data_IF_197681878560
#
_entry.id   IF_197681878560
#
_cell.length_a   1.000
_cell.length_b   1.000
_cell.length_c   1.000
_cell.angle_alpha   90.00
_cell.angle_beta   90.00
_cell.angle_gamma   90.00
#
_symmetry.space_group_name_H-M   'P 1'
#
loop_
_entity.id
_entity.type
_entity.pdbx_description
1 polymer ?
#
# COMPACT_ATOMS: atom_id res chain seq x y z
N UNK A 1 0.12 24.06 4.53
CA UNK A 1 1.48 23.64 5.04
C UNK A 1 0.89 22.31 5.92
N UNK A 2 1.21 21.17 5.43
CA UNK A 2 1.45 19.90 6.39
C UNK A 2 2.00 20.40 8.26
N UNK A 3 0.90 19.78 8.84
CA UNK A 3 1.08 19.72 10.28
C UNK A 3 2.10 19.02 10.34
N UNK A 4 2.78 19.46 11.55
CA UNK A 4 3.99 18.55 12.67
C UNK A 4 3.51 16.83 13.01
N UNK A 5 2.43 16.81 13.05
CA UNK A 5 1.59 15.66 12.87
C UNK A 5 1.65 14.72 11.74
N UNK A 6 0.94 15.32 10.60
CA UNK A 6 0.85 15.24 9.24
C UNK A 6 2.41 14.84 8.68
N UNK A 7 3.27 15.78 8.72
CA UNK A 7 4.75 15.11 8.81
C UNK A 7 5.71 13.94 9.49
N UNK A 8 5.38 13.85 10.54
CA UNK A 8 5.93 12.38 11.42
C UNK A 8 4.80 10.85 10.74
N UNK A 9 3.43 11.64 10.59
CA UNK A 9 3.04 10.05 10.66
C UNK A 9 3.10 9.69 8.54
N UNK A 10 3.23 10.98 7.78
CA UNK A 10 3.80 10.24 6.91
C UNK A 10 5.33 9.69 6.77
N UNK A 11 6.15 10.18 7.82
CA UNK A 11 7.83 9.65 7.72
C UNK A 11 7.19 8.09 8.31
N UNK A 12 6.32 7.96 9.56
CA UNK A 12 6.40 6.78 9.79
C UNK A 12 5.39 5.48 9.17
N UNK A 13 5.08 6.09 8.39
CA UNK A 13 4.00 5.62 7.28
C UNK A 13 4.81 4.71 6.14
N UNK A 14 5.99 5.88 5.72
CA UNK A 14 6.88 5.42 4.54
C UNK A 14 7.65 4.27 5.36
N UNK A 15 8.27 4.07 6.52
CA UNK A 15 9.01 3.56 7.26
C UNK A 15 8.20 1.72 7.13
N UNK A 16 6.60 2.04 7.48
CA UNK A 16 6.11 0.80 7.38
C UNK A 16 5.59 -0.22 5.68
N UNK A 17 5.69 1.02 4.73
CA UNK A 17 5.77 0.84 3.41
C UNK A 17 6.97 0.25 2.62
N UNK A 18 7.99 1.00 3.25
CA UNK A 18 9.47 0.36 3.08
C UNK A 18 10.18 -0.68 3.28
N UNK A 19 9.52 -1.18 4.98
CA UNK A 19 9.68 -2.69 5.57
C UNK A 19 8.85 -3.52 4.60
N UNK A 20 7.76 -3.25 4.12
CA UNK A 20 6.76 -4.18 3.29
C UNK A 20 7.28 -4.13 2.03
N UNK A 21 7.98 -3.05 1.15
CA UNK A 21 8.85 -3.69 0.38
C UNK A 21 9.39 -4.65 0.22
N UNK A 22 10.69 -4.34 1.30
CA UNK A 22 11.33 -5.33 1.75
C UNK A 22 11.13 -6.73 1.83
N UNK A 23 9.32 -6.91 2.59
CA UNK A 23 9.52 -8.07 2.59
C UNK A 23 8.80 -9.12 1.38
N UNK A 24 7.78 -7.99 0.57
CA UNK A 24 7.77 -8.46 -0.99
C UNK A 24 9.09 -9.02 -1.81
N UNK A 25 9.90 -8.37 -1.92
CA UNK A 25 10.73 -8.49 -2.55
C UNK A 25 11.82 -9.43 -2.15
N UNK A 26 11.84 -10.13 -0.84
CA UNK A 26 12.47 -10.66 -0.25
C UNK A 26 11.83 -12.41 -0.75
N UNK A 27 10.28 -12.50 -0.32
CA UNK A 27 9.46 -13.33 -1.17
C UNK A 27 9.24 -13.29 -1.97
N UNK A 28 9.38 -12.62 -3.05
CA UNK A 28 8.77 -13.09 -4.50
C UNK A 28 10.04 -11.99 -5.16
N UNK A 29 10.12 -12.27 -6.76
CA UNK A 29 11.19 -11.94 -7.72
C UNK A 29 11.57 -10.77 -7.43
N UNK A 30 12.74 -10.03 -6.92
CA UNK A 30 12.50 -8.52 -6.74
C UNK A 30 12.54 -7.49 -8.56
N UNK A 31 12.23 -6.52 -8.72
CA UNK A 31 12.33 -5.53 -9.64
C UNK A 31 12.52 -4.55 -9.04
N UNK A 32 13.18 -3.37 -10.31
CA UNK A 32 13.70 -1.97 -9.97
C UNK A 32 12.78 -1.18 -9.02
N UNK A 33 12.90 -0.65 -7.97
CA UNK A 33 12.22 0.70 -7.49
C UNK A 33 11.32 -0.55 -6.32
N UNK A 34 10.61 0.15 -5.96
CA UNK A 34 9.29 -0.42 -4.99
C UNK A 34 8.46 -1.80 -5.78
N UNK A 35 8.88 -2.03 -6.38
CA UNK A 35 8.49 -3.38 -7.38
C UNK A 35 9.03 -5.02 -7.06
N UNK A 36 8.13 -5.80 -7.68
CA UNK A 36 8.34 -7.17 -7.01
C UNK A 36 7.21 -7.58 -8.13
N UNK A 37 7.59 -9.28 -8.40
CA UNK A 37 7.46 -10.09 -9.59
C UNK A 37 6.52 -10.95 -9.24
N UNK A 38 5.76 -11.60 -9.11
CA UNK A 38 4.87 -12.91 -8.67
C UNK A 38 4.04 -13.24 -9.67
N UNK A 39 3.67 -14.71 -10.16
CA UNK A 39 3.36 -15.03 -11.28
C UNK A 39 3.00 -14.44 -12.31
N UNK A 40 4.15 -13.72 -13.22
CA UNK A 40 4.55 -12.92 -14.19
C UNK A 40 3.57 -11.89 -14.28
N UNK A 41 3.24 -11.16 -13.38
CA UNK A 41 2.49 -10.14 -13.10
C UNK A 41 3.10 -8.77 -12.16
N UNK A 42 4.02 -8.01 -12.59
CA UNK A 42 4.60 -6.92 -11.95
C UNK A 42 3.41 -6.19 -11.03
N UNK A 43 4.10 -6.19 -9.52
CA UNK A 43 3.54 -5.38 -8.76
C UNK A 43 4.37 -4.08 -8.02
N UNK A 44 3.35 -2.77 -7.69
CA UNK A 44 4.05 -1.69 -6.80
C UNK A 44 3.77 -1.71 -5.73
N UNK A 45 4.28 -0.91 -4.59
CA UNK A 45 3.53 -0.26 -3.19
C UNK A 45 4.43 1.02 -3.34
N UNK A 46 3.00 2.03 -3.52
CA UNK A 46 3.55 3.29 -3.58
C UNK A 46 4.29 4.09 -2.61
N UNK A 47 4.72 5.04 -2.57
CA UNK A 47 5.14 6.35 -0.92
C UNK A 47 3.57 6.89 -0.96
N UNK A 48 4.07 6.65 0.77
CA UNK A 48 2.76 7.82 1.12
C UNK A 48 2.65 8.82 0.93
N UNK A 49 1.53 9.71 0.88
CA UNK A 49 1.80 10.85 0.91
C UNK A 49 0.61 11.53 1.87
N UNK A 50 0.90 13.08 2.32
CA UNK A 50 -0.35 13.44 2.87
C UNK A 50 -1.20 14.85 2.05
N UNK A 51 -2.59 14.15 2.02
CA UNK A 51 -3.36 15.08 1.22
C UNK A 51 -4.94 15.19 1.65
N UNK A 52 -4.95 16.53 2.26
CA UNK A 52 -6.55 16.81 2.96
C UNK A 52 -6.54 16.05 4.38
N UNK A 53 -5.06 16.33 5.24
CA UNK A 53 -5.29 15.70 6.24
C UNK A 53 -5.60 14.02 6.05
N UNK A 54 -5.23 13.32 5.48
CA UNK A 54 -5.24 11.89 5.37
C UNK A 54 -3.94 12.02 4.50
N UNK A 55 -3.60 10.07 4.86
CA UNK A 55 -2.98 9.57 5.01
C UNK A 55 -3.07 8.81 3.29
N UNK A 56 -2.61 9.25 1.91
CA UNK A 56 -3.11 8.55 0.92
C UNK A 56 -1.45 7.52 0.66
N UNK A 57 -1.88 6.52 0.23
CA UNK A 57 -0.84 5.18 -0.57
C UNK A 57 -1.64 4.70 -1.58
N UNK A 58 -0.61 4.09 -2.92
CA UNK A 58 -0.95 2.86 -3.28
C UNK A 58 -0.53 2.13 -3.89
N UNK A 59 -1.36 0.78 -4.47
CA UNK A 59 -1.04 -0.16 -4.64
C UNK A 59 -0.99 -0.52 -6.04
N UNK A 60 -0.73 -0.99 -6.99
CA UNK A 60 -0.89 -1.27 -8.17
C UNK A 60 -0.04 -2.57 -8.94
N UNK A 61 -0.80 -3.15 -10.29
CA UNK A 61 -0.48 -4.37 -11.02
C UNK A 61 -0.21 -4.15 -12.51
N UNK A 62 0.71 -4.43 -13.21
CA UNK A 62 0.55 -4.57 -14.82
C UNK A 62 -0.32 -5.56 -15.29
N UNK A 63 -1.22 -5.37 -15.88
CA UNK A 63 -2.07 -6.29 -16.67
C UNK A 63 -1.05 -7.31 -17.11
N UNK A 64 -1.01 -8.86 -17.10
CA UNK A 64 -0.89 -9.22 -18.03
C UNK A 64 -0.83 -9.66 -19.28
N UNK A 65 0.10 -8.84 -20.08
CA UNK A 65 -0.28 -8.59 -21.27
C UNK A 65 0.30 -9.74 -22.56
N UNK A 66 0.80 -10.62 -21.99
CA UNK A 66 0.95 -12.11 -22.21
C UNK A 66 0.13 -13.15 -22.76
N UNK A 67 -1.14 -12.82 -21.89
CA UNK A 67 -2.33 -13.09 -21.50
C UNK A 67 -3.91 -12.60 -22.35
N UNK A 68 -3.69 -11.34 -21.90
CA UNK A 68 -4.45 -10.41 -22.03
C UNK A 68 -3.84 -9.01 -23.18
N UNK A 69 -4.28 -9.68 -24.45
CA UNK A 69 -3.46 -9.09 -25.72
C UNK A 69 -4.86 -8.02 -26.69
N UNK A 70 -5.67 -7.68 -26.15
CA UNK A 70 -6.61 -7.09 -26.81
C UNK A 70 -7.00 -5.60 -25.67
N UNK A 71 -7.43 -4.37 -26.14
CA UNK A 71 -8.03 -3.24 -25.42
C UNK A 71 -9.00 -3.79 -25.00
N UNK A 72 -9.40 -4.79 -25.73
CA UNK A 72 -11.47 -5.43 -25.19
C UNK A 72 -10.78 -6.25 -24.04
N UNK A 73 -10.31 -6.81 -23.85
CA UNK A 73 -9.64 -7.78 -22.75
C UNK A 73 -9.34 -7.23 -21.72
N UNK A 74 -8.50 -6.14 -22.26
CA UNK A 74 -7.93 -5.22 -20.81
C UNK A 74 -8.38 -4.85 -20.03
N UNK A 75 -9.63 -4.03 -20.92
CA UNK A 75 -10.75 -3.49 -20.24
C UNK A 75 -11.86 -4.43 -19.31
N UNK A 76 -11.86 -5.38 -19.92
CA UNK A 76 -12.71 -6.45 -19.32
C UNK A 76 -11.92 -7.47 -18.01
N UNK A 77 -10.74 -7.43 -18.35
CA UNK A 77 -9.69 -7.52 -17.17
C UNK A 77 -10.02 -6.84 -15.70
N UNK A 78 -9.88 -5.54 -16.27
CA UNK A 78 -9.33 -4.89 -15.18
C UNK A 78 -10.77 -4.31 -14.59
N UNK A 79 -12.04 -4.82 -15.77
CA UNK A 79 -13.72 -3.89 -15.08
C UNK A 79 -14.09 -5.56 -13.64
N UNK A 80 -13.33 -6.87 -14.00
CA UNK A 80 -13.43 -7.84 -13.38
C UNK A 80 -12.15 -7.27 -11.90
N UNK A 81 -11.43 -6.98 -11.82
CA UNK A 81 -10.32 -6.74 -10.85
C UNK A 81 -11.15 -5.55 -9.97
N UNK A 82 -11.84 -4.47 -10.93
CA UNK A 82 -12.65 -3.28 -10.57
C UNK A 82 -13.41 -3.89 -9.37
N UNK A 83 -14.41 -5.28 -10.41
CA UNK A 83 -15.55 -5.95 -9.25
C UNK A 83 -15.13 -6.42 -8.14
N UNK A 84 -14.04 -7.15 -8.17
CA UNK A 84 -13.62 -8.35 -6.64
C UNK A 84 -13.33 -7.13 -6.12
N UNK A 85 -12.62 -5.89 -5.74
CA UNK A 85 -11.45 -4.92 -5.28
C UNK A 85 -12.43 -4.35 -4.17
N UNK A 86 -13.54 -4.10 -4.78
CA UNK A 86 -14.64 -3.15 -4.71
C UNK A 86 -15.72 -4.10 -3.60
N UNK A 87 -15.30 -4.96 -3.19
CA UNK A 87 -16.10 -5.97 -2.81
C UNK A 87 -15.37 -6.17 -0.99
N UNK A 88 -14.03 -5.86 -0.98
CA UNK A 88 -13.40 -5.71 -0.29
C UNK A 88 -14.11 -4.75 1.46
N UNK A 89 -13.76 -5.09 2.38
CA UNK A 89 -14.19 -5.01 3.61
C UNK A 89 -13.76 -2.98 3.60
N UNK A 90 -12.60 -3.08 3.64
CA UNK A 90 -11.66 -1.27 3.24
C UNK A 90 -11.45 -1.29 0.97
N UNK A 91 -12.06 -0.92 0.87
CA UNK A 91 -12.25 -0.89 -0.83
C UNK A 91 -11.22 0.25 -0.66
N UNK A 92 -10.43 0.41 -1.67
CA UNK A 92 -9.80 1.89 -2.16
C UNK A 92 -10.52 2.61 -2.40
N UNK A 93 -10.32 3.74 -2.34
CA UNK A 93 -11.23 5.27 -2.87
C UNK A 93 -10.94 5.48 -4.10
N UNK A 94 -10.15 5.16 -5.04
CA UNK A 94 -9.78 5.84 -6.42
C UNK A 94 -9.53 4.39 -7.11
N UNK A 95 -10.30 3.78 -7.86
CA UNK A 95 -9.68 2.57 -9.00
C UNK A 95 -9.36 3.17 -10.35
N UNK A 96 -8.12 2.55 -10.32
CA UNK A 96 -7.81 3.63 -11.88
C UNK A 96 -6.90 2.43 -12.59
N UNK A 97 -7.29 3.20 -14.32
CA UNK A 97 -6.14 2.05 -15.19
C UNK A 97 -5.51 3.29 -15.31
N UNK A 98 -4.16 3.49 -15.67
CA UNK A 98 -3.16 4.17 -15.44
C UNK A 98 -2.41 3.76 -17.08
N UNK A 99 -2.84 4.60 -17.50
CA UNK A 99 -1.96 4.69 -19.10
C UNK A 99 -0.64 5.40 -19.18
N UNK A 100 0.54 4.93 -18.75
CA UNK A 100 2.05 5.65 -18.61
C UNK A 100 2.40 5.51 -19.81
N UNK A 101 2.42 6.19 -21.24
CA UNK A 101 2.70 6.94 -22.20
C UNK A 101 4.24 8.17 -21.50
N UNK A 102 4.81 7.34 -22.11
CA UNK A 102 6.75 7.74 -22.07
C UNK A 102 7.56 7.23 -23.19
N UNK A 103 7.74 7.83 -24.21
CA UNK A 103 8.94 7.54 -24.86
C UNK A 103 8.78 8.80 -26.05
N UNK A 104 10.07 9.47 -25.63
CA UNK A 104 9.97 10.90 -26.15
C UNK A 104 11.23 10.13 -27.37
N UNK A 105 11.07 9.59 -28.12
CA UNK A 105 11.99 9.13 -29.22
C UNK A 105 11.21 8.18 -30.12
N UNK A 106 9.75 7.67 -29.60
CA UNK A 106 9.03 7.01 -30.90
C UNK A 106 7.57 7.68 -30.77
N UNK A 107 6.98 7.66 -31.86
CA UNK A 107 5.84 7.92 -32.29
C UNK A 107 4.96 6.60 -32.48
N UNK A 108 4.63 6.01 -30.91
CA UNK A 108 4.24 5.06 -30.75
C UNK A 108 3.54 5.24 -29.48
N UNK A 109 2.53 4.91 -29.27
CA UNK A 109 1.86 4.77 -27.93
C UNK A 109 1.85 3.80 -27.21
N UNK A 110 2.59 3.36 -26.52
CA UNK A 110 2.86 2.41 -25.17
C UNK A 110 2.32 2.69 -23.96
N UNK A 111 1.30 2.20 -24.16
CA UNK A 111 -0.18 2.33 -23.17
C UNK A 111 0.33 0.72 -22.00
N UNK A 112 1.04 1.51 -21.24
CA UNK A 112 1.03 0.39 -20.10
C UNK A 112 -0.02 0.17 -19.00
N UNK A 113 -0.66 -1.10 -19.11
CA UNK A 113 -2.32 -0.96 -18.62
C UNK A 113 -1.93 -1.14 -17.19
N UNK A 114 -1.69 -0.73 -16.55
CA UNK A 114 -1.51 -0.69 -14.81
C UNK A 114 -3.36 -1.04 -14.28
N UNK A 115 -3.31 -1.67 -13.46
CA UNK A 115 -4.81 -1.56 -12.16
C UNK A 115 -3.80 -0.78 -10.72
N UNK A 116 -4.32 0.31 -10.90
CA UNK A 116 -3.78 1.64 -9.92
C UNK A 116 -5.38 1.18 -8.66
N UNK A 117 -4.92 0.89 -7.20
CA UNK A 117 -5.92 1.12 -6.25
C UNK A 117 -4.91 1.98 -5.22
N UNK A 118 -6.07 3.19 -5.07
CA UNK A 118 -5.15 4.28 -4.20
C UNK A 118 -6.38 4.33 -2.70
N UNK A 119 -5.70 4.20 -1.53
CA UNK A 119 -6.77 4.54 -0.30
C UNK A 119 -6.30 5.69 0.54
N UNK A 120 -6.96 5.82 1.48
CA UNK A 120 -7.17 7.31 2.03
C UNK A 120 -7.45 6.81 3.58
N UNK A 121 -6.68 7.01 4.48
CA UNK A 121 -6.68 7.15 5.82
C UNK A 121 -6.81 8.61 6.31
N UNK A 122 -7.65 8.45 7.27
CA UNK A 122 -7.61 10.21 8.28
C UNK A 122 -6.45 9.29 8.88
N UNK A 123 -5.52 10.11 9.99
CA UNK A 123 -4.38 10.35 10.19
C UNK A 123 -4.91 9.41 11.80
N UNK A 124 -6.24 9.75 12.25
CA UNK A 124 -6.86 9.13 13.42
C UNK A 124 -7.51 7.50 13.54
N UNK A 125 -7.56 7.48 12.45
CA UNK A 125 -7.72 5.97 11.98
C UNK A 125 -6.48 5.11 11.84
N UNK A 126 -5.19 5.53 12.00
CA UNK A 126 -3.78 4.58 12.00
C UNK A 126 -3.44 4.70 13.36
N UNK A 127 -3.91 4.82 14.16
CA UNK A 127 -3.60 4.51 16.02
C UNK A 127 -4.76 4.27 16.85
N UNK A 128 -4.72 3.72 18.02
CA UNK A 128 -6.07 3.36 18.63
C UNK A 128 -5.83 3.95 20.29
N UNK A 129 -6.41 4.88 20.79
CA UNK A 129 -6.06 5.56 21.56
C UNK A 129 -5.81 4.69 23.22
N UNK A 130 -6.99 3.93 23.03
CA UNK A 130 -7.17 2.98 24.39
C UNK A 130 -6.10 1.51 24.42
N UNK A 131 -5.44 1.41 22.51
CA UNK A 131 -4.31 0.72 22.78
C UNK A 131 -2.99 0.73 23.51
N UNK A 132 -3.10 2.32 23.06
CA UNK A 132 -1.56 3.24 23.33
C UNK A 132 -1.70 3.54 24.81
N UNK A 133 -2.76 3.84 25.35
CA UNK A 133 -2.49 3.82 27.19
C UNK A 133 -2.64 2.65 27.33
N UNK A 134 -3.49 1.10 26.89
CA UNK A 134 -3.24 0.37 27.70
C UNK A 134 -1.41 -0.08 27.36
N UNK A 135 -0.75 -0.22 26.81
CA UNK A 135 0.84 -0.04 26.46
C UNK A 135 1.24 0.33 26.90
N UNK A 136 1.15 2.04 27.40
CA UNK A 136 1.96 2.26 28.15
C UNK A 136 1.93 2.59 29.76
N UNK A 137 0.59 2.18 30.36
CA UNK A 137 0.28 0.99 31.34
C UNK A 137 1.42 -0.16 31.56
N UNK A 138 1.56 -0.71 30.55
CA UNK A 138 2.44 -2.32 30.71
C UNK A 138 3.68 -1.99 30.58
N UNK A 139 4.03 -0.68 29.75
CA UNK A 139 5.48 -0.42 30.42
C UNK A 139 5.52 0.06 31.37
N UNK A 140 4.78 1.02 32.29
CA UNK A 140 5.07 2.06 33.38
C UNK A 140 5.04 0.90 34.49
N UNK A 141 4.35 0.00 34.18
CA UNK A 141 4.67 -0.77 35.62
C UNK A 141 5.61 -2.53 35.31
N UNK A 142 6.09 -2.71 34.37
CA UNK A 142 7.28 -3.13 34.09
C UNK A 142 7.07 -4.58 33.48
N UNK A 143 5.84 -4.88 33.00
CA UNK A 143 4.67 -6.12 32.98
C UNK A 143 5.35 -5.87 31.52
N UNK A 144 5.90 -5.21 30.43
CA UNK A 144 6.14 -5.72 29.40
C UNK A 144 7.48 -4.68 29.01
N UNK A 145 8.32 -5.30 28.60
CA UNK A 145 9.88 -4.83 28.27
C UNK A 145 9.88 -4.66 26.91
N UNK A 146 9.03 -3.67 25.92
CA UNK A 146 8.98 -3.82 24.87
C UNK A 146 9.88 -2.26 24.47
N UNK A 147 11.08 -2.54 23.75
CA UNK A 147 11.64 -1.41 23.64
C UNK A 147 10.92 -0.70 22.80
N UNK A 148 10.56 0.77 23.02
CA UNK A 148 10.46 1.86 22.34
C UNK A 148 11.39 2.49 21.47
N UNK A 149 11.50 2.81 19.90
CA UNK A 149 12.49 3.42 19.25
C UNK A 149 12.72 4.60 19.65
N UNK A 150 13.94 4.96 19.81
CA UNK A 150 14.11 6.30 20.11
C UNK A 150 13.49 7.26 19.05
N UNK A 151 12.39 7.89 18.79
CA UNK A 151 12.10 9.15 17.98
C UNK A 151 12.89 10.36 18.44
N UNK A 152 13.43 11.17 17.20
CA UNK A 152 14.35 12.65 17.56
C UNK A 152 12.70 13.16 17.57
N UNK A 153 13.21 14.24 18.79
CA UNK A 153 12.06 15.41 18.71
C UNK A 153 10.34 14.65 19.48
N UNK A 154 10.38 13.86 19.71
CA UNK A 154 9.29 12.87 20.17
C UNK A 154 9.39 12.75 21.46
N UNK A 155 9.82 13.68 22.90
CA UNK A 155 10.18 13.43 23.87
C UNK A 155 8.73 12.64 25.16
N UNK A 156 7.96 12.76 24.59
CA UNK A 156 6.87 11.69 24.98
C UNK A 156 6.75 10.16 24.88
N UNK A 157 6.48 9.10 25.74
CA UNK A 157 6.78 7.55 25.79
C UNK A 157 4.91 7.67 24.85
N UNK A 158 4.53 8.20 24.78
CA UNK A 158 2.68 8.26 24.35
C UNK A 158 2.92 8.97 22.91
N UNK A 159 3.58 9.47 22.51
CA UNK A 159 4.03 10.17 21.18
C UNK A 159 4.77 9.10 20.53
N UNK A 160 6.21 8.86 20.86
CA UNK A 160 6.75 7.42 20.54
C UNK A 160 5.65 6.32 20.36
N UNK A 161 4.86 5.89 21.06
CA UNK A 161 4.25 4.75 20.60
C UNK A 161 2.70 4.69 19.49
N UNK A 162 2.26 6.15 19.50
CA UNK A 162 1.27 6.90 18.69
C UNK A 162 2.31 6.56 17.21
N UNK A 163 3.30 6.81 17.37
CA UNK A 163 4.08 6.65 15.78
C UNK A 163 4.97 5.46 15.57
N UNK A 164 4.86 4.44 16.26
CA UNK A 164 4.91 3.22 16.31
C UNK A 164 3.70 1.99 15.52
N UNK A 165 2.49 2.53 16.43
CA UNK A 165 1.48 2.21 15.96
C UNK A 165 1.28 2.59 14.55
N UNK A 166 1.36 3.93 13.75
CA UNK A 166 0.96 4.25 12.64
C UNK A 166 1.78 3.57 11.84
N UNK A 167 3.23 3.06 12.48
CA UNK A 167 4.37 2.29 11.04
C UNK A 167 3.68 0.85 10.83
N UNK A 168 2.87 0.23 12.06
CA UNK A 168 2.64 -1.08 12.42
C UNK A 168 1.29 -1.21 11.54
N UNK A 169 0.68 -0.25 11.43
CA UNK A 169 -1.05 -0.19 11.16
C UNK A 169 -0.86 0.10 9.68
N UNK A 170 0.12 0.91 9.37
CA UNK A 170 0.45 1.08 7.68
C UNK A 170 0.89 0.44 7.01
N UNK A 171 1.60 -0.40 7.67
CA UNK A 171 2.78 -1.76 6.84
C UNK A 171 1.54 -3.04 6.97
N UNK A 172 0.87 -3.47 8.11
CA UNK A 172 -0.48 -4.28 8.16
C UNK A 172 -1.63 -3.91 6.63
N UNK A 173 -2.10 -2.31 6.51
CA UNK A 173 -2.87 -1.98 5.65
C UNK A 173 -2.04 -2.39 4.44
N UNK A 174 -0.74 -1.90 4.19
CA UNK A 174 -0.23 -2.24 2.74
C UNK A 174 -0.17 -3.91 2.65
N UNK A 175 0.11 -4.55 3.45
CA UNK A 175 0.29 -6.00 3.40
C UNK A 175 -1.34 -6.51 2.86
N UNK A 176 -2.08 -6.19 3.25
CA UNK A 176 -3.67 -6.30 3.35
C UNK A 176 -4.09 -6.35 1.73
N UNK A 177 -3.95 -4.80 1.17
CA UNK A 177 -4.01 -4.57 0.08
C UNK A 177 -3.19 -5.16 -1.06
N UNK A 178 -2.04 -5.11 -0.60
CA UNK A 178 -1.48 -5.71 -2.01
C UNK A 178 -1.64 -7.47 -2.32
N UNK A 179 -2.14 -8.14 -0.88
CA UNK A 179 -2.19 -9.43 -1.07
C UNK A 179 -3.78 -9.73 -1.58
N UNK A 180 -4.45 -8.65 -1.22
CA UNK A 180 -6.00 -8.77 -1.99
C UNK A 180 -6.04 -8.30 -3.49
N UNK A 181 -5.39 -7.55 -3.85
CA UNK A 181 -4.83 -7.35 -5.53
C UNK A 181 -4.67 -8.67 -5.99
N UNK A 182 -3.15 -9.08 -5.07
CA UNK A 182 -2.87 -10.46 -5.85
C UNK A 182 -3.79 -11.53 -5.76
N UNK A 183 -4.52 -11.77 -4.83
CA UNK A 183 -6.04 -12.93 -5.25
C UNK A 183 -6.99 -12.34 -6.49
N UNK A 184 -6.99 -11.04 -6.53
CA UNK A 184 -8.33 -10.41 -7.60
C UNK A 184 -7.45 -10.68 -8.61
N UNK A 185 -6.06 -10.54 -9.08
CA UNK A 185 -5.33 -11.15 -10.68
C UNK A 185 -5.18 -12.71 -10.49
N UNK A 186 -5.06 -13.39 -9.56
CA UNK A 186 -5.22 -14.65 -9.76
C UNK A 186 -6.93 -15.09 -9.91
N UNK A 187 -7.46 -14.73 -9.07
CA UNK A 187 -9.08 -14.81 -9.57
C UNK A 187 -9.31 -14.74 -11.10
N UNK A 188 -9.07 -13.56 -11.54
CA UNK A 188 -9.39 -13.21 -12.88
C UNK A 188 -9.11 -13.89 -14.00
N UNK A 189 -7.32 -14.48 -13.13
CA UNK A 189 -6.83 -15.10 -14.51
C UNK A 189 -7.41 -16.67 -14.51
N UNK A 190 -7.75 -17.04 -13.43
CA UNK A 190 -8.32 -18.78 -13.06
C UNK A 190 -9.41 -18.48 -13.89
N UNK A 191 -11.03 -17.57 -14.13
CA UNK A 191 -12.09 -17.44 -14.65
C UNK A 191 -11.75 -16.98 -16.26
N UNK A 192 -10.45 -16.60 -16.55
CA UNK A 192 -10.13 -16.28 -18.31
C UNK A 192 -9.57 -17.55 -18.59
N UNK A 193 -9.09 -18.35 -18.22
CA UNK A 193 -7.95 -19.93 -18.69
C UNK A 193 -9.63 -20.96 -18.28
N UNK A 194 -10.47 -20.94 -17.80
CA UNK A 194 -11.82 -21.85 -17.77
C UNK A 194 -12.42 -21.17 -18.86
#
# INVERSE_FOLDING_TARGET
>A
MPSLKGILFTQYASEGLNSLVEEMQAKYKPKKGRRFNNNNITYEIGRPSLKDNCLEFEVSSKIPQDEVQTPKEMKHYFAEIKKIVSQEKKKPDSIEMENIVWDSKKETEKERDYVKLIYKYSLEELYNDKEILKQYQEIQSGTQKREVPNIPSVFTLQGKLVLQHVRETVLNLGREHINNLMNANKKVREKAIA
#
